data_IF_241933382862
#
_entry.id   IF_241933382862
#
_cell.length_a   1.000
_cell.length_b   1.000
_cell.length_c   1.000
_cell.angle_alpha   90.00
_cell.angle_beta   90.00
_cell.angle_gamma   90.00
#
_symmetry.space_group_name_H-M   'P 1'
#
loop_
_entity.id
_entity.type
_entity.pdbx_description
1 polymer ?
#
# COMPACT_ATOMS: atom_id res chain seq x y z
N UNK A 1 -18.36 5.10 -8.82
CA UNK A 1 -18.48 5.51 -7.58
C UNK A 1 -18.33 7.18 -7.50
N UNK A 2 -18.77 7.48 -6.22
CA UNK A 2 -18.07 9.30 -5.53
C UNK A 2 -17.24 8.36 -4.82
N UNK A 3 -16.18 9.41 -4.87
CA UNK A 3 -14.13 9.21 -4.12
C UNK A 3 -14.45 10.47 -3.41
N UNK A 4 -13.89 10.38 -2.00
CA UNK A 4 -13.25 11.66 -1.32
C UNK A 4 -11.55 11.14 -1.28
N UNK A 5 -10.81 12.48 -1.35
CA UNK A 5 -9.61 12.18 -1.37
C UNK A 5 -8.48 13.04 -0.13
N UNK A 6 -8.00 12.23 0.79
CA UNK A 6 -7.18 13.09 1.55
C UNK A 6 -5.83 12.99 1.01
N UNK A 7 -4.44 14.36 1.11
CA UNK A 7 -3.84 14.30 0.47
C UNK A 7 -4.28 15.02 -1.15
N UNK A 8 -4.65 15.38 -1.97
CA UNK A 8 -5.48 15.40 -2.90
C UNK A 8 -4.44 16.35 -3.33
N UNK A 9 -3.53 17.33 -2.95
CA UNK A 9 -2.00 18.38 -3.37
C UNK A 9 -1.16 17.79 -3.30
N UNK A 10 -0.86 16.18 -3.05
CA UNK A 10 0.03 15.88 -2.69
C UNK A 10 0.64 14.97 -4.20
N UNK A 11 1.85 14.49 -4.12
CA UNK A 11 2.19 13.59 -5.95
C UNK A 11 1.53 12.34 -6.10
N UNK A 12 0.87 11.61 -5.02
CA UNK A 12 -0.17 10.82 -4.97
C UNK A 12 -1.07 11.15 -5.30
N UNK A 13 -1.95 12.10 -4.52
CA UNK A 13 -3.11 12.69 -5.13
C UNK A 13 -3.25 12.88 -6.19
N UNK A 14 -2.41 13.52 -7.21
CA UNK A 14 -2.16 13.41 -8.75
C UNK A 14 -2.04 12.21 -9.48
N UNK A 15 -1.82 11.05 -8.85
CA UNK A 15 -1.58 9.91 -9.62
C UNK A 15 -3.37 9.30 -9.65
N UNK A 16 -3.63 9.81 -8.06
CA UNK A 16 -4.70 8.80 -7.74
C UNK A 16 -5.90 9.50 -8.83
N UNK A 17 -5.86 10.67 -8.56
CA UNK A 17 -7.09 11.30 -9.65
C UNK A 17 -6.95 10.97 -10.93
N UNK A 18 -5.56 10.81 -11.96
CA UNK A 18 -5.58 9.89 -12.79
C UNK A 18 -6.23 8.67 -13.28
N UNK A 19 -5.60 7.95 -12.20
CA UNK A 19 -6.16 6.67 -12.07
C UNK A 19 -7.75 6.23 -11.83
N UNK A 20 -8.21 7.46 -10.98
CA UNK A 20 -9.89 7.26 -10.79
C UNK A 20 -10.40 8.55 -11.78
N UNK A 21 -9.89 8.63 -13.38
CA UNK A 21 -10.69 9.38 -13.79
C UNK A 21 -12.19 9.06 -14.41
N UNK A 22 -12.59 7.86 -13.92
CA UNK A 22 -13.78 7.16 -14.43
C UNK A 22 -14.62 7.52 -13.32
N UNK A 23 -14.38 8.05 -12.14
CA UNK A 23 -15.29 8.34 -10.67
C UNK A 23 -15.52 9.67 -10.60
N UNK A 24 -16.09 10.12 -9.55
CA UNK A 24 -16.66 11.27 -9.40
C UNK A 24 -15.67 11.76 -7.81
N UNK A 25 -14.88 12.88 -7.91
CA UNK A 25 -14.53 13.10 -6.83
C UNK A 25 -15.12 14.08 -6.50
N UNK A 26 -15.65 14.05 -4.99
CA UNK A 26 -16.75 14.52 -4.56
C UNK A 26 -16.49 15.32 -3.14
N UNK A 27 -15.31 14.45 -2.62
CA UNK A 27 -14.32 15.35 -1.10
C UNK A 27 -13.09 15.49 -1.30
N UNK A 28 -12.61 16.19 -0.80
CA UNK A 28 -11.09 16.72 -0.64
C UNK A 28 -10.20 17.19 0.93
N UNK A 29 -9.58 16.81 1.58
CA UNK A 29 -8.81 16.89 2.63
C UNK A 29 -7.48 16.85 2.25
N UNK A 30 -6.69 18.50 2.09
CA UNK A 30 -5.65 18.59 2.14
C UNK A 30 -5.16 19.74 3.13
N UNK A 31 -3.57 20.26 3.19
CA UNK A 31 -3.20 21.83 3.69
C UNK A 31 -3.74 22.79 4.23
N UNK A 32 -4.27 22.85 2.79
CA UNK A 32 -5.55 24.11 2.16
C UNK A 32 -6.94 24.13 2.88
N UNK A 33 -7.45 23.06 2.89
CA UNK A 33 -8.64 22.72 3.95
C UNK A 33 -8.99 21.53 3.21
N UNK A 34 -10.77 21.84 3.42
CA UNK A 34 -11.46 20.84 3.32
C UNK A 34 -12.29 21.59 2.03
N UNK A 35 -13.19 20.67 1.06
CA UNK A 35 -13.92 21.10 -0.03
C UNK A 35 -14.66 19.48 -0.50
N UNK A 36 -16.12 20.13 -0.31
CA UNK A 36 -17.10 18.61 -0.21
C UNK A 36 -18.33 19.49 -1.52
N UNK A 37 -18.13 18.29 -2.41
CA UNK A 37 -19.64 18.76 -3.58
C UNK A 37 -21.05 17.50 -3.40
N UNK A 38 -20.42 16.59 -2.48
CA UNK A 38 -21.01 15.52 -2.30
C UNK A 38 -20.84 14.71 -1.05
N UNK A 39 -21.11 13.28 -1.32
CA UNK A 39 -21.14 12.50 0.09
C UNK A 39 -20.39 11.41 -0.64
N UNK A 40 -19.20 10.95 -0.30
CA UNK A 40 -18.09 10.00 -1.23
C UNK A 40 -18.67 8.29 -0.79
N UNK A 41 -18.73 7.38 -1.29
CA UNK A 41 -19.03 5.93 -1.24
C UNK A 41 -17.98 5.36 -0.58
N UNK A 42 -16.45 5.98 -1.03
CA UNK A 42 -15.23 5.93 0.03
C UNK A 42 -14.15 6.92 0.02
N UNK A 43 -13.85 7.06 1.30
CA UNK A 43 -12.25 7.89 1.56
C UNK A 43 -11.39 7.10 1.09
N UNK A 44 -10.01 7.63 0.08
CA UNK A 44 -8.63 7.62 0.15
C UNK A 44 -7.78 8.40 0.58
N UNK A 45 -6.92 7.89 1.44
CA UNK A 45 -6.40 8.77 1.96
C UNK A 45 -4.46 8.58 1.31
N UNK A 46 -3.58 8.83 0.90
CA UNK A 46 -1.95 8.94 0.68
C UNK A 46 -1.66 10.63 1.03
N UNK A 47 -2.76 10.66 2.39
CA UNK A 47 -1.51 12.09 2.90
C UNK A 47 -0.60 11.47 4.07
N UNK A 48 -0.58 11.87 5.30
CA UNK A 48 0.78 12.09 6.36
C UNK A 48 -0.42 11.47 7.44
N UNK A 49 0.52 10.69 8.38
CA UNK A 49 0.50 10.46 9.49
C UNK A 49 -0.64 11.29 10.54
N UNK A 50 0.13 12.64 10.25
CA UNK A 50 -0.57 13.65 10.59
C UNK A 50 -1.59 13.99 10.72
N UNK A 51 -2.52 13.62 9.72
CA UNK A 51 -3.61 13.77 9.22
C UNK A 51 -4.69 13.25 9.47
N UNK A 52 -4.48 11.61 10.22
CA UNK A 52 -5.42 10.74 10.70
C UNK A 52 -7.07 10.72 11.37
N UNK A 53 -6.76 11.85 12.54
CA UNK A 53 -7.85 12.48 13.20
C UNK A 53 -8.74 12.49 12.54
N UNK A 54 -8.83 13.41 11.53
CA UNK A 54 -9.48 14.43 10.28
C UNK A 54 -9.91 12.94 9.09
N UNK A 55 -9.19 12.00 9.23
CA UNK A 55 -9.44 11.22 8.13
C UNK A 55 -10.62 10.23 8.54
N UNK A 56 -10.55 10.17 9.80
CA UNK A 56 -11.19 9.15 10.72
C UNK A 56 -12.48 10.04 10.59
N UNK A 57 -12.62 11.51 11.49
CA UNK A 57 -13.98 11.99 11.28
C UNK A 57 -14.40 12.48 10.09
N UNK A 58 -14.26 12.46 9.15
CA UNK A 58 -14.39 12.27 7.97
C UNK A 58 -15.21 11.04 6.92
N UNK A 59 -14.60 9.68 7.61
CA UNK A 59 -15.18 8.48 7.27
C UNK A 59 -16.30 8.64 7.98
N UNK A 60 -16.65 8.79 9.46
CA UNK A 60 -17.33 8.51 10.39
C UNK A 60 -18.59 9.69 10.02
N UNK A 61 -18.09 10.79 9.89
CA UNK A 61 -19.22 11.56 9.38
C UNK A 61 -19.91 11.29 8.02
N UNK A 62 -19.20 10.22 6.79
CA UNK A 62 -19.69 10.25 5.62
C UNK A 62 -20.57 8.69 5.96
N UNK A 63 -19.80 8.26 7.40
CA UNK A 63 -20.42 6.21 7.46
C UNK A 63 -19.43 5.62 5.74
N UNK A 64 -18.57 5.86 5.59
CA UNK A 64 -18.04 5.37 4.44
C UNK A 64 -16.65 4.59 4.50
N UNK A 65 -16.55 3.87 3.82
CA UNK A 65 -15.23 2.96 3.72
C UNK A 65 -14.30 3.62 3.53
N UNK A 66 -12.77 3.24 4.08
CA UNK A 66 -11.41 4.21 4.04
C UNK A 66 -10.91 3.23 3.46
N UNK A 67 -9.68 3.57 2.69
CA UNK A 67 -8.72 2.75 1.86
C UNK A 67 -7.41 3.66 2.39
N UNK A 68 -6.60 3.42 2.78
CA UNK A 68 -5.49 4.37 3.31
C UNK A 68 -3.88 3.75 2.89
N UNK A 69 -3.25 4.45 2.43
CA UNK A 69 -1.54 4.24 1.85
C UNK A 69 -0.82 5.40 2.76
N UNK A 70 -1.01 5.70 3.64
CA UNK A 70 0.00 6.11 4.17
C UNK A 70 0.81 5.50 5.25
N UNK A 71 2.43 6.02 4.82
CA UNK A 71 3.02 4.95 5.80
C UNK A 71 3.73 6.15 7.40
N UNK A 72 4.33 5.05 7.80
CA UNK A 72 5.06 5.72 9.61
C UNK A 72 3.41 5.59 10.50
N UNK A 73 2.52 4.82 10.63
CA UNK A 73 1.22 5.44 11.83
C UNK A 73 1.62 4.34 12.73
N UNK A 74 2.09 5.27 13.81
CA UNK A 74 2.11 4.67 14.87
C UNK A 74 1.02 3.47 15.76
N UNK A 75 1.95 2.50 16.74
CA UNK A 75 0.50 1.14 16.98
C UNK A 75 -0.77 2.06 17.46
N UNK A 76 -0.62 3.06 18.11
CA UNK A 76 -2.12 3.93 18.63
C UNK A 76 -3.00 4.28 17.47
N UNK A 77 -2.22 4.40 16.24
CA UNK A 77 -2.67 5.39 15.22
C UNK A 77 -3.52 3.56 14.11
N UNK A 78 -2.87 3.00 14.29
CA UNK A 78 -3.81 2.13 13.59
C UNK A 78 -4.55 1.24 14.57
N UNK A 79 -4.63 1.43 16.04
CA UNK A 79 -5.90 0.48 16.15
C UNK A 79 -6.72 2.02 16.44
N UNK A 80 -6.35 2.52 16.24
CA UNK A 80 -7.68 3.82 15.66
C UNK A 80 -8.38 3.35 14.52
N UNK A 81 -7.31 2.98 13.22
CA UNK A 81 -7.89 2.81 12.40
C UNK A 81 -8.37 1.41 12.02
N UNK A 82 -8.24 -0.16 13.15
CA UNK A 82 -8.98 -1.08 13.17
C UNK A 82 -10.18 -0.82 13.68
N UNK A 83 -10.46 0.62 15.19
CA UNK A 83 -11.06 0.76 15.60
C UNK A 83 -12.79 1.33 14.76
N UNK A 84 -12.18 2.17 13.62
CA UNK A 84 -12.78 2.45 12.60
C UNK A 84 -13.18 1.33 11.75
N UNK A 85 -12.54 0.07 11.61
CA UNK A 85 -13.45 -1.30 11.00
C UNK A 85 -14.14 -1.64 11.73
N UNK A 86 -14.79 -1.45 13.40
CA UNK A 86 -15.93 -2.41 13.44
C UNK A 86 -16.87 -1.51 12.88
N UNK A 87 -17.34 -0.54 12.09
CA UNK A 87 -18.26 0.07 11.74
C UNK A 87 -18.02 0.25 10.11
N UNK A 88 -17.13 0.47 9.40
CA UNK A 88 -16.89 0.43 8.27
C UNK A 88 -16.09 -0.09 7.55
N UNK A 89 -15.60 -0.79 6.32
CA UNK A 89 -14.21 -1.77 5.76
C UNK A 89 -12.98 -0.51 5.90
N UNK A 90 -11.90 -0.85 6.40
CA UNK A 90 -11.03 -0.14 6.04
C UNK A 90 -9.85 -1.41 5.64
N UNK A 91 -9.19 -0.33 4.33
CA UNK A 91 -8.45 -1.16 3.59
C UNK A 91 -7.34 -0.24 3.74
N UNK A 92 -5.65 -1.25 4.88
CA UNK A 92 -4.64 -0.27 4.78
C UNK A 92 -3.52 -1.03 4.17
N UNK A 93 -2.55 -1.06 3.49
CA UNK A 93 -1.18 -1.05 2.88
C UNK A 93 -0.31 -0.24 3.11
N UNK A 94 1.08 -0.14 3.17
CA UNK A 94 1.97 0.63 2.85
C UNK A 94 2.98 0.80 1.72
N UNK A 95 1.84 -0.38 0.70
CA UNK A 95 2.05 -0.53 -0.42
C UNK A 95 0.94 -1.23 -1.77
N UNK A 96 0.61 -0.31 -2.38
CA UNK A 96 -0.56 -0.49 -3.42
C UNK A 96 -0.15 -1.34 -4.71
N UNK A 97 0.77 -1.64 -5.07
CA UNK A 97 1.32 -2.14 -6.13
C UNK A 97 1.19 -4.06 -5.60
N UNK A 98 -0.19 -4.12 -7.09
CA UNK A 98 -0.22 -5.80 -6.61
C UNK A 98 1.09 -6.62 -7.09
N UNK A 99 1.79 -6.40 -7.67
CA UNK A 99 2.87 -7.07 -8.25
C UNK A 99 4.18 -7.26 -7.18
N UNK A 100 4.21 -6.63 -5.97
CA UNK A 100 4.85 -6.54 -5.01
C UNK A 100 4.31 -7.23 -3.89
N UNK A 101 3.13 -7.69 -3.84
CA UNK A 101 2.06 -8.12 -2.74
C UNK A 101 1.81 -9.41 -2.86
N UNK A 102 2.10 -9.89 -4.64
CA UNK A 102 2.19 -10.76 -5.40
C UNK A 102 3.78 -11.88 -4.68
N UNK A 103 4.68 -10.80 -5.23
CA UNK A 103 5.74 -11.09 -4.85
C UNK A 103 5.91 -11.49 -3.28
N UNK A 104 6.17 -10.76 -2.31
CA UNK A 104 5.79 -11.24 -0.68
C UNK A 104 4.80 -12.58 -0.53
N UNK A 105 3.86 -12.53 -1.44
CA UNK A 105 3.30 -13.59 -0.92
C UNK A 105 3.56 -15.12 -1.27
N UNK A 106 4.54 -15.38 -2.69
CA UNK A 106 5.25 -16.13 -3.24
C UNK A 106 6.21 -16.28 -1.89
N UNK A 107 7.17 -15.40 -1.91
CA UNK A 107 8.15 -15.45 -0.47
C UNK A 107 7.85 -16.13 0.88
N UNK A 108 6.69 -15.65 1.17
CA UNK A 108 5.97 -16.51 2.56
C UNK A 108 5.46 -17.93 2.13
N UNK A 109 5.08 -18.05 1.25
CA UNK A 109 4.32 -19.35 0.26
C UNK A 109 5.01 -20.65 -0.05
N UNK A 110 6.39 -20.27 -0.50
CA UNK A 110 7.53 -20.86 -1.22
C UNK A 110 8.89 -20.52 -0.94
N UNK A 111 8.81 -19.80 0.04
CA UNK A 111 10.82 -18.87 0.49
C UNK A 111 11.16 -20.35 1.40
N UNK A 112 10.02 -21.18 2.31
CA UNK A 112 10.48 -22.04 2.82
C UNK A 112 11.13 -23.62 2.30
N UNK A 113 10.74 -23.63 0.81
CA UNK A 113 11.48 -24.30 -0.05
C UNK A 113 13.09 -23.95 -0.58
N UNK A 114 13.63 -23.19 -0.36
CA UNK A 114 14.76 -22.47 0.03
C UNK A 114 15.34 -22.33 0.59
N UNK A 115 15.13 -23.34 2.08
CA UNK A 115 15.93 -23.89 3.35
C UNK A 115 17.09 -24.37 2.86
N UNK A 116 18.22 -24.22 3.45
CA UNK A 116 19.75 -24.52 3.40
C UNK A 116 20.60 -23.13 1.84
N UNK A 117 19.87 -22.90 1.13
CA UNK A 117 20.29 -21.66 0.56
C UNK A 117 20.42 -19.97 0.66
N UNK A 118 21.71 -19.43 0.28
CA UNK A 118 21.57 -18.17 0.81
C UNK A 118 20.59 -17.66 0.07
N UNK A 119 20.34 -16.24 1.10
CA UNK A 119 19.23 -15.61 0.58
C UNK A 119 19.85 -13.63 0.55
N UNK A 120 19.26 -13.09 0.02
CA UNK A 120 19.78 -11.42 0.20
C UNK A 120 18.57 -10.52 -0.62
N UNK A 121 18.40 -9.55 -0.16
CA UNK A 121 17.65 -8.33 -0.87
C UNK A 121 18.42 -7.23 -1.44
N UNK A 122 17.87 -7.28 -2.84
CA UNK A 122 18.21 -6.26 -3.50
C UNK A 122 17.21 -4.98 -3.69
N UNK A 123 17.44 -3.99 -3.28
CA UNK A 123 16.16 -2.46 -3.22
C UNK A 123 17.07 -1.44 -3.79
N UNK A 124 16.34 -0.97 -5.30
CA UNK A 124 16.74 0.77 -5.61
C UNK A 124 15.57 1.77 -5.66
N UNK A 125 15.91 2.89 -5.58
CA UNK A 125 14.59 3.91 -5.02
C UNK A 125 15.56 5.27 -5.41
N UNK A 126 14.76 6.42 -5.48
CA UNK A 126 15.11 7.52 -5.90
C UNK A 126 16.08 8.17 -4.85
N UNK A 127 16.83 9.20 -5.05
CA UNK A 127 17.99 9.64 -4.56
C UNK A 127 17.92 10.08 -3.14
N UNK A 128 16.32 10.78 -3.50
CA UNK A 128 15.53 11.36 -2.20
C UNK A 128 14.65 10.67 -1.44
N UNK A 129 15.01 9.27 -1.19
CA UNK A 129 14.44 8.41 -0.28
C UNK A 129 15.54 8.20 0.65
N UNK A 130 15.15 8.49 2.03
CA UNK A 130 15.86 8.09 3.22
C UNK A 130 16.06 7.19 4.15
N UNK A 131 15.17 6.47 4.10
CA UNK A 131 14.71 4.84 4.37
C UNK A 131 15.97 4.03 3.41
N UNK A 132 16.52 3.35 4.66
CA UNK A 132 17.61 2.11 3.83
C UNK A 132 18.08 1.22 5.19
N UNK A 133 17.28 -0.42 4.81
CA UNK A 133 16.36 -0.52 3.98
C UNK A 133 15.09 -0.05 3.74
N UNK A 134 14.38 -0.18 2.71
CA UNK A 134 12.96 0.14 2.46
C UNK A 134 12.22 -0.10 3.05
N UNK A 135 11.06 0.19 3.58
CA UNK A 135 9.50 -0.37 4.30
C UNK A 135 9.60 -1.53 3.26
N UNK A 136 9.35 -1.43 2.57
CA UNK A 136 8.89 -2.75 1.46
C UNK A 136 10.16 -3.73 1.18
N UNK A 137 11.24 -3.49 1.45
CA UNK A 137 12.81 -4.55 1.77
C UNK A 137 12.24 -5.71 3.42
N UNK A 138 12.00 -4.52 3.85
CA UNK A 138 11.61 -5.39 5.66
C UNK A 138 10.72 -6.03 5.08
N UNK A 139 9.60 -5.91 4.30
CA UNK A 139 8.22 -6.38 4.31
C UNK A 139 8.44 -7.80 3.69
N UNK A 140 9.49 -7.85 2.55
CA UNK A 140 9.83 -8.59 1.93
C UNK A 140 10.75 -9.98 2.70
N UNK A 141 11.75 -9.24 4.12
CA UNK A 141 12.04 -10.07 4.49
C UNK A 141 11.03 -10.82 5.65
N UNK A 142 10.36 -10.07 6.46
CA UNK A 142 9.33 -10.40 7.11
C UNK A 142 8.69 -11.64 6.78
N UNK A 143 8.10 -11.05 5.27
CA UNK A 143 7.46 -12.50 4.60
C UNK A 143 8.38 -13.58 4.12
N UNK A 144 9.64 -13.84 3.97
CA UNK A 144 10.81 -14.71 3.96
C UNK A 144 10.75 -15.56 5.32
N UNK A 145 10.21 -14.79 6.03
CA UNK A 145 10.42 -15.77 7.38
C UNK A 145 11.97 -15.80 8.26
N UNK A 146 12.78 -15.58 7.63
CA UNK A 146 14.25 -15.49 8.03
C UNK A 146 15.05 -14.22 7.70
N UNK A 147 15.83 -14.00 8.38
CA UNK A 147 16.80 -13.09 8.28
C UNK A 147 18.00 -13.09 7.44
N UNK A 148 17.81 -12.16 6.64
CA UNK A 148 18.90 -11.72 5.23
C UNK A 148 19.50 -10.49 5.04
N UNK A 149 20.43 -10.55 4.48
CA UNK A 149 21.20 -9.14 4.21
C UNK A 149 20.34 -8.54 3.51
N UNK A 150 19.93 -7.18 3.42
CA UNK A 150 19.05 -6.12 2.52
C UNK A 150 20.30 -4.92 1.83
N UNK A 151 20.60 -4.92 0.54
CA UNK A 151 21.19 -4.04 -0.22
C UNK A 151 20.49 -2.87 -0.48
N UNK A 152 20.67 -1.46 -0.70
CA UNK A 152 19.88 -0.06 -0.99
C UNK A 152 20.93 0.54 -1.44
N UNK A 153 20.43 0.49 -2.76
CA UNK A 153 20.54 2.05 -3.80
C UNK A 153 19.74 2.88 -3.99
N UNK A 154 20.47 3.86 -4.15
CA UNK A 154 19.72 5.50 -4.22
C UNK A 154 19.78 5.92 -5.59
N UNK A 155 19.71 6.06 -6.47
CA UNK A 155 19.47 6.87 -8.15
C UNK A 155 18.89 6.72 -8.57
N UNK A 156 18.56 8.52 -8.92
CA UNK A 156 18.12 9.19 -10.12
C UNK A 156 16.49 9.49 -9.69
N UNK A 157 15.61 8.72 -10.04
CA UNK A 157 13.91 8.83 -10.35
C UNK A 157 13.35 7.49 -9.50
N UNK A 158 14.11 6.49 -9.26
CA UNK A 158 13.48 4.74 -9.96
C UNK A 158 12.47 4.82 -8.55
N UNK A 159 11.15 4.46 -8.87
CA UNK A 159 10.09 4.37 -8.01
C UNK A 159 10.08 3.78 -6.93
N UNK A 160 10.56 1.90 -7.38
CA UNK A 160 11.65 1.63 -6.46
C UNK A 160 11.14 0.38 -6.88
N UNK A 161 12.28 -0.47 -7.13
CA UNK A 161 12.58 -1.97 -7.62
C UNK A 161 13.31 -3.07 -6.56
N UNK A 162 12.88 -4.02 -6.51
CA UNK A 162 12.96 -4.94 -5.13
C UNK A 162 13.59 -6.48 -6.00
N UNK A 163 14.42 -6.93 -5.88
CA UNK A 163 14.69 -8.23 -5.90
C UNK A 163 14.89 -8.88 -5.01
N UNK A 164 14.91 -10.19 -4.48
CA UNK A 164 15.21 -11.01 -3.71
C UNK A 164 15.80 -12.77 -4.39
N UNK A 165 17.37 -12.79 -4.05
CA UNK A 165 17.96 -13.69 -4.37
C UNK A 165 18.21 -14.87 -3.68
N UNK A 166 17.92 -15.95 -4.34
CA UNK A 166 18.42 -17.34 -3.76
C UNK A 166 19.87 -17.40 -4.56
N UNK A 167 20.64 -18.21 -3.68
CA UNK A 167 21.87 -19.30 -4.14
C UNK A 167 22.16 -20.56 -3.49
N UNK A 168 22.65 -21.73 -4.14
CA UNK A 168 23.63 -22.53 -3.81
C UNK A 168 24.61 -22.43 -4.71
N UNK A 169 25.61 -23.14 -4.11
CA UNK A 169 26.63 -24.12 -4.88
C UNK A 169 26.58 -23.94 -6.33
N UNK A 170 25.21 -24.55 -7.35
CA UNK A 170 25.06 -24.78 -7.92
C UNK A 170 24.30 -24.03 -9.01
N UNK A 171 23.41 -22.97 -8.49
CA UNK A 171 21.83 -22.24 -9.40
C UNK A 171 22.19 -20.82 -8.63
N UNK A 172 21.46 -19.93 -9.07
CA UNK A 172 20.84 -18.48 -8.33
C UNK A 172 19.26 -18.88 -8.58
N UNK A 173 18.65 -18.07 -8.23
CA UNK A 173 17.39 -17.99 -8.31
C UNK A 173 17.05 -16.66 -8.13
N UNK A 174 16.58 -15.57 -8.97
CA UNK A 174 16.17 -14.07 -8.60
C UNK A 174 14.42 -13.81 -9.27
N UNK A 175 13.70 -13.55 -7.31
CA UNK A 175 12.12 -13.02 -7.90
C UNK A 175 12.39 -11.46 -7.68
N UNK A 176 12.20 -10.71 -9.09
CA UNK A 176 12.17 -9.43 -9.25
C UNK A 176 10.72 -8.25 -9.13
N UNK A 177 10.49 -7.53 -8.66
CA UNK A 177 9.51 -6.69 -8.80
C UNK A 177 10.51 -5.48 -9.44
N UNK A 178 9.65 -4.43 -10.51
CA UNK A 178 9.99 -3.37 -10.67
C UNK A 178 8.74 -2.39 -10.76
N UNK A 179 8.71 -1.10 -10.00
CA UNK A 179 7.74 -0.52 -10.39
C UNK A 179 8.02 0.34 -11.33
N UNK A 180 7.13 0.10 -12.14
CA UNK A 180 7.53 1.91 -13.60
C UNK A 180 7.30 3.22 -13.92
N UNK A 181 6.08 3.31 -12.98
CA UNK A 181 5.67 4.74 -12.09
C UNK A 181 5.00 4.63 -10.95
N UNK A 182 4.67 5.64 -10.59
CA UNK A 182 3.54 5.67 -9.24
C UNK A 182 2.40 5.52 -9.48
N UNK A 183 2.08 5.18 -11.06
CA UNK A 183 0.50 4.85 -11.23
C UNK A 183 0.23 3.87 -11.01
N UNK A 184 1.07 2.87 -10.43
CA UNK A 184 1.02 1.23 -10.20
C UNK A 184 0.44 1.29 -8.43
N UNK A 185 0.66 2.39 -7.29
CA UNK A 185 0.19 2.32 -6.70
C UNK A 185 -1.79 3.25 -6.16
N UNK A 186 -1.30 3.78 -7.38
CA UNK A 186 -2.53 4.60 -7.82
C UNK A 186 -3.76 3.20 -8.10
N UNK A 187 -3.44 2.95 -9.06
CA UNK A 187 -4.13 1.58 -9.63
C UNK A 187 -5.09 0.79 -8.36
N UNK A 188 -3.63 0.11 -7.57
CA UNK A 188 -3.97 -0.84 -6.33
C UNK A 188 -5.05 -0.15 -5.32
N UNK A 189 -4.78 1.11 -5.56
CA UNK A 189 -5.79 1.99 -4.71
C UNK A 189 -7.28 2.10 -5.11
N UNK A 190 -7.46 2.08 -6.33
CA UNK A 190 -8.58 2.06 -7.37
C UNK A 190 -9.41 0.81 -6.98
N UNK A 191 -8.20 -0.88 -7.24
CA UNK A 191 -8.82 -1.84 -6.79
C UNK A 191 -9.71 -1.94 -5.66
N UNK A 192 -8.82 -1.37 -4.30
CA UNK A 192 -8.81 -1.28 -3.22
C UNK A 192 -10.28 -0.64 -2.88
N UNK A 193 -10.46 0.61 -3.26
CA UNK A 193 -11.43 1.39 -3.28
C UNK A 193 -12.85 0.70 -3.51
N UNK A 194 -12.93 -0.31 -5.12
CA UNK A 194 -14.15 -0.66 -4.93
C UNK A 194 -14.07 -1.86 -4.41
N UNK A 195 -13.45 -2.51 -4.12
CA UNK A 195 -13.81 -3.87 -2.51
C UNK A 195 -14.02 -3.01 -1.57
N UNK A 196 -13.49 -1.88 -1.07
CA UNK A 196 -14.00 -1.88 0.39
C UNK A 196 -15.68 -0.71 0.35
N UNK A 197 -15.99 -0.36 -0.80
CA UNK A 197 -17.32 0.00 -1.31
C UNK A 197 -18.50 -1.10 -1.16
N UNK A 198 -18.00 -2.06 -1.50
CA UNK A 198 -18.89 -3.37 -1.06
C UNK A 198 -18.26 -4.63 0.08
N UNK A 199 -17.11 -4.20 0.52
CA UNK A 199 -17.41 -5.23 1.83
C UNK A 199 -17.79 -4.70 2.82
N UNK A 200 -17.95 -5.90 4.00
CA UNK A 200 -18.34 -5.86 5.21
C UNK A 200 -17.86 -4.76 6.00
N UNK A 201 -18.07 -4.09 7.12
CA UNK A 201 -17.10 -3.81 8.04
C UNK A 201 -15.60 -4.75 8.80
N UNK A 202 -14.91 -4.24 8.45
CA UNK A 202 -13.83 -5.05 8.58
C UNK A 202 -12.28 -4.05 8.28
N UNK A 203 -11.27 -4.72 8.80
CA UNK A 203 -10.26 -4.05 8.68
C UNK A 203 -9.48 -5.13 7.62
N UNK A 204 -9.27 -4.53 6.54
CA UNK A 204 -8.66 -5.55 5.56
C UNK A 204 -6.84 -5.38 5.30
N UNK A 205 -6.49 -6.18 4.81
CA UNK A 205 -4.74 -5.85 3.91
C UNK A 205 -4.86 -5.88 2.53
N UNK A 206 -3.87 -5.65 1.42
CA UNK A 206 -4.01 -5.18 0.58
C UNK A 206 -4.30 -6.75 -0.23
N UNK A 207 -3.66 -7.66 0.54
CA UNK A 207 -3.74 -9.15 0.44
C UNK A 207 -4.73 -9.88 0.14
N UNK A 208 -5.26 -9.34 1.12
CA UNK A 208 -6.96 -9.85 1.40
C UNK A 208 -7.78 -9.47 0.35
N UNK A 209 -7.72 -8.03 -0.09
CA UNK A 209 -8.04 -7.33 -1.39
C UNK A 209 -7.68 -8.22 -3.07
N UNK A 210 -6.83 -8.72 -2.89
CA UNK A 210 -6.28 -9.43 -4.31
C UNK A 210 -6.72 -10.65 -4.13
N UNK A 211 -7.10 -10.94 -3.29
CA UNK A 211 -7.35 -12.71 -2.62
C UNK A 211 -8.66 -13.04 -2.61
N UNK A 212 -9.83 -11.94 -2.24
CA UNK A 212 -10.90 -12.02 -2.24
C UNK A 212 -11.63 -12.67 -3.75
N UNK A 213 -12.10 -13.14 -3.70
CA UNK A 213 -13.21 -14.34 -4.50
C UNK A 213 -11.85 -15.13 -5.48
N UNK A 214 -11.00 -15.12 -4.95
CA UNK A 214 -10.21 -16.60 -5.79
C UNK A 214 -10.62 -17.91 -5.01
N UNK A 215 -11.29 -18.41 -5.45
CA UNK A 215 -11.27 -20.04 -5.11
C UNK A 215 -10.06 -20.54 -4.73
N UNK A 216 -9.70 -21.28 -3.84
CA UNK A 216 -8.42 -21.63 -3.66
C UNK A 216 -8.21 -22.94 -4.56
#
# INVERSE_FOLDING_TARGET
MRYGLVGASGRMGGEIQKAFAAHELCFTLSGKGEEATGTPDVLVDFSLPGALDKTLAAAERFGCPLVTGVTGYSGPQLEKLRTLGNSVAVVQSYNFAEGITLLKMILRDFGPLFDGWDAEIEETHHNKKKDAPSGTAVLLREALGRDCPAHSVRIGGVPGDHTVVFGNDGEVVALSHRALSRGVFALGALKAAEFAAAAAPGFYSFEEVLTCGRKK
#
